data_IF_827141134527
#
_entry.id   IF_827141134527
#
_cell.length_a   1.000
_cell.length_b   1.000
_cell.length_c   1.000
_cell.angle_alpha   90.00
_cell.angle_beta   90.00
_cell.angle_gamma   90.00
#
_symmetry.space_group_name_H-M   'P 1'
#
loop_
_entity.id
_entity.type
_entity.pdbx_description
1 polymer ?
2 non-polymer ?
3 non-polymer ?
4 non-polymer ?
5 water ?
#
# COMPACT_ATOMS: atom_id res chain seq x y z
N UNK A 1 -26.34 4.98 -5.93
CA UNK A 1 -25.54 6.17 -6.24
C UNK A 1 -24.60 5.89 -7.42
N UNK A 2 -23.82 6.88 -7.81
CA UNK A 2 -22.91 6.72 -8.94
C UNK A 2 -21.84 5.68 -8.62
N UNK A 3 -21.33 5.05 -9.67
CA UNK A 3 -20.18 4.17 -9.58
C UNK A 3 -18.98 4.90 -10.15
N UNK A 4 -17.86 4.85 -9.43
CA UNK A 4 -16.71 5.71 -9.69
C UNK A 4 -15.44 4.88 -9.60
N UNK A 5 -14.55 5.03 -10.57
CA UNK A 5 -13.20 4.49 -10.44
C UNK A 5 -12.20 5.61 -10.67
N UNK A 6 -11.15 5.63 -9.87
CA UNK A 6 -10.06 6.59 -9.96
C UNK A 6 -8.77 5.85 -10.27
N UNK A 7 -7.85 6.54 -10.94
CA UNK A 7 -6.59 5.93 -11.27
C UNK A 7 -5.54 7.02 -11.42
N UNK A 8 -4.27 6.71 -11.19
CA UNK A 8 -3.22 7.59 -11.68
C UNK A 8 -3.34 7.72 -13.20
N UNK A 9 -2.88 8.86 -13.72
CA UNK A 9 -3.01 9.12 -15.13
C UNK A 9 -2.20 8.16 -15.99
N UNK A 10 -1.03 7.76 -15.51
CA UNK A 10 -0.13 6.92 -16.29
C UNK A 10 0.69 6.10 -15.32
N UNK A 11 0.63 4.78 -15.46
CA UNK A 11 1.38 3.87 -14.64
C UNK A 11 2.39 3.17 -15.54
N UNK A 12 3.68 3.30 -15.20
CA UNK A 12 4.78 2.80 -16.01
C UNK A 12 5.59 1.83 -15.17
N UNK A 13 5.92 0.68 -15.74
CA UNK A 13 6.68 -0.31 -14.99
C UNK A 13 7.60 -1.07 -15.93
N UNK A 14 8.86 -1.22 -15.52
CA UNK A 14 9.84 -2.00 -16.26
C UNK A 14 11.24 -1.87 -15.70
N UNK A 15 12.14 -2.79 -16.08
CA UNK A 15 13.52 -2.70 -15.64
C UNK A 15 14.19 -1.48 -16.27
N UNK A 16 14.90 -0.70 -15.44
CA UNK A 16 15.60 0.48 -15.90
C UNK A 16 14.73 1.68 -16.19
N UNK A 17 13.47 1.66 -15.75
CA UNK A 17 12.56 2.76 -16.07
C UNK A 17 13.07 4.10 -15.56
N UNK A 18 13.88 4.10 -14.50
CA UNK A 18 14.42 5.36 -13.98
C UNK A 18 15.24 6.07 -15.04
N UNK A 19 15.94 5.32 -15.90
CA UNK A 19 16.77 5.92 -16.93
C UNK A 19 15.94 6.69 -17.94
N UNK A 20 14.66 6.37 -18.05
CA UNK A 20 13.77 7.00 -19.01
C UNK A 20 12.86 8.04 -18.36
N UNK A 21 13.09 8.36 -17.09
CA UNK A 21 12.25 9.33 -16.38
C UNK A 21 12.15 10.64 -17.13
N UNK A 22 13.28 11.13 -17.67
CA UNK A 22 13.27 12.41 -18.33
C UNK A 22 12.27 12.46 -19.47
N UNK A 23 12.28 11.42 -20.31
CA UNK A 23 11.39 11.38 -21.45
C UNK A 23 9.94 11.22 -21.00
N UNK A 24 9.69 10.48 -19.92
CA UNK A 24 8.34 10.30 -19.41
C UNK A 24 7.80 11.57 -18.75
N UNK A 25 8.67 12.35 -18.07
CA UNK A 25 8.21 13.52 -17.33
C UNK A 25 8.08 14.75 -18.22
N UNK A 26 8.89 14.84 -19.27
CA UNK A 26 8.91 16.05 -20.11
C UNK A 26 7.54 16.52 -20.54
N UNK A 27 6.63 15.68 -21.03
CA UNK A 27 5.32 16.22 -21.48
C UNK A 27 4.49 16.81 -20.35
N UNK A 28 4.82 16.52 -19.08
CA UNK A 28 4.05 17.06 -17.96
C UNK A 28 4.53 18.44 -17.51
N UNK A 29 5.85 18.64 -17.42
CA UNK A 29 6.39 19.86 -16.84
C UNK A 29 7.90 19.88 -17.08
N UNK A 30 8.48 21.09 -17.01
CA UNK A 30 9.88 21.29 -17.34
C UNK A 30 10.81 21.38 -16.14
N UNK A 31 10.32 21.74 -14.94
CA UNK A 31 11.17 22.02 -13.79
C UNK A 31 10.66 21.25 -12.57
N UNK A 32 11.45 20.30 -12.08
CA UNK A 32 10.99 19.30 -11.13
C UNK A 32 11.69 19.45 -9.80
N UNK A 33 10.89 19.53 -8.72
CA UNK A 33 11.43 19.28 -7.39
C UNK A 33 11.54 17.77 -7.19
N UNK A 34 12.73 17.30 -6.80
CA UNK A 34 12.96 15.87 -6.62
C UNK A 34 13.12 15.62 -5.13
N UNK A 35 12.18 14.90 -4.54
CA UNK A 35 12.17 14.63 -3.11
C UNK A 35 12.50 13.17 -2.88
N UNK A 36 13.54 12.90 -2.09
CA UNK A 36 13.90 11.55 -1.70
C UNK A 36 14.81 11.61 -0.50
N UNK A 37 14.85 10.52 0.26
CA UNK A 37 15.72 10.56 1.42
C UNK A 37 17.16 10.28 1.02
N UNK A 38 18.07 10.43 1.99
CA UNK A 38 19.50 10.34 1.67
C UNK A 38 19.86 8.97 1.13
N UNK A 39 19.21 7.91 1.63
CA UNK A 39 19.54 6.57 1.15
C UNK A 39 19.13 6.39 -0.31
N UNK A 40 17.90 6.81 -0.64
CA UNK A 40 17.41 6.65 -2.01
C UNK A 40 18.22 7.50 -2.99
N UNK A 41 18.41 8.79 -2.68
CA UNK A 41 19.26 9.61 -3.55
C UNK A 41 20.68 9.07 -3.63
N UNK A 42 21.16 8.43 -2.55
CA UNK A 42 22.48 7.81 -2.59
C UNK A 42 22.66 6.87 -3.77
N UNK A 43 21.63 6.08 -4.09
CA UNK A 43 21.79 5.17 -5.23
C UNK A 43 21.13 5.69 -6.51
N UNK A 44 20.21 6.64 -6.43
CA UNK A 44 19.43 7.03 -7.59
C UNK A 44 19.72 8.43 -8.11
N UNK A 45 20.36 9.30 -7.32
CA UNK A 45 20.43 10.71 -7.71
C UNK A 45 21.21 10.90 -9.01
N UNK A 46 22.31 10.17 -9.18
CA UNK A 46 23.09 10.32 -10.41
C UNK A 46 22.28 9.92 -11.64
N UNK A 47 21.59 8.78 -11.60
CA UNK A 47 20.75 8.35 -12.72
C UNK A 47 19.63 9.36 -12.97
N UNK A 48 18.96 9.76 -11.89
CA UNK A 48 17.92 10.78 -11.92
C UNK A 48 18.38 12.03 -12.66
N UNK A 49 19.48 12.62 -12.20
CA UNK A 49 19.96 13.86 -12.79
C UNK A 49 20.27 13.68 -14.28
N UNK A 50 20.91 12.57 -14.64
CA UNK A 50 21.25 12.36 -16.05
C UNK A 50 19.99 12.27 -16.90
N UNK A 51 18.99 11.51 -16.45
CA UNK A 51 17.79 11.34 -17.26
C UNK A 51 17.07 12.66 -17.46
N UNK A 52 16.87 13.41 -16.39
CA UNK A 52 16.21 14.70 -16.51
C UNK A 52 17.04 15.69 -17.31
N UNK A 53 18.35 15.76 -17.06
CA UNK A 53 19.19 16.70 -17.80
C UNK A 53 19.20 16.39 -19.28
N UNK A 54 19.30 15.11 -19.63
CA UNK A 54 19.38 14.72 -21.04
C UNK A 54 18.10 15.05 -21.78
N UNK A 55 16.97 15.08 -21.06
CA UNK A 55 15.68 15.48 -21.63
C UNK A 55 15.46 16.98 -21.61
N UNK A 56 16.42 17.76 -21.12
CA UNK A 56 16.28 19.20 -21.08
C UNK A 56 15.45 19.71 -19.93
N UNK A 57 15.27 18.92 -18.88
CA UNK A 57 14.49 19.30 -17.72
C UNK A 57 15.39 19.76 -16.61
N UNK A 58 14.87 20.65 -15.76
CA UNK A 58 15.60 21.09 -14.59
C UNK A 58 15.18 20.24 -13.39
N UNK A 59 16.13 20.02 -12.48
CA UNK A 59 15.88 19.25 -11.28
C UNK A 59 16.45 20.00 -10.08
N UNK A 60 15.63 20.22 -9.06
CA UNK A 60 16.09 20.74 -7.78
C UNK A 60 15.99 19.58 -6.79
N UNK A 61 17.14 19.06 -6.35
CA UNK A 61 17.17 17.91 -5.45
C UNK A 61 16.91 18.40 -4.02
N UNK A 62 15.94 17.78 -3.35
CA UNK A 62 15.56 18.20 -2.01
C UNK A 62 15.55 16.97 -1.10
N UNK A 63 16.62 16.73 -0.36
CA UNK A 63 16.63 15.59 0.56
C UNK A 63 15.44 15.65 1.51
N UNK A 64 14.75 14.52 1.62
CA UNK A 64 13.52 14.40 2.40
C UNK A 64 13.79 14.45 3.90
N UNK A 65 12.93 15.15 4.64
CA UNK A 65 13.09 15.29 6.07
C UNK A 65 12.74 14.04 6.88
N UNK A 66 11.97 13.12 6.31
CA UNK A 66 11.70 11.83 6.94
C UNK A 66 10.24 11.62 7.31
N UNK A 67 9.52 12.70 7.61
CA UNK A 67 8.11 12.62 7.98
C UNK A 67 7.27 13.38 6.96
N UNK A 68 6.09 12.83 6.67
CA UNK A 68 5.10 13.55 5.87
C UNK A 68 4.29 14.43 6.82
N UNK A 69 4.79 15.63 7.06
CA UNK A 69 4.22 16.55 8.03
C UNK A 69 3.92 17.88 7.36
N UNK A 70 3.07 18.68 8.01
CA UNK A 70 2.77 20.00 7.46
C UNK A 70 4.04 20.86 7.39
N UNK A 71 4.90 20.75 8.41
CA UNK A 71 6.15 21.50 8.39
C UNK A 71 7.04 21.05 7.25
N UNK A 72 7.16 19.74 7.03
CA UNK A 72 7.99 19.24 5.94
C UNK A 72 7.43 19.69 4.58
N UNK A 73 6.10 19.63 4.42
CA UNK A 73 5.50 20.09 3.17
C UNK A 73 5.81 21.56 2.94
N UNK A 74 5.71 22.38 3.98
CA UNK A 74 6.00 23.80 3.82
C UNK A 74 7.48 24.04 3.54
N UNK A 75 8.37 23.25 4.18
CA UNK A 75 9.79 23.38 3.92
C UNK A 75 10.10 23.10 2.45
N UNK A 76 9.53 22.01 1.91
CA UNK A 76 9.80 21.65 0.52
C UNK A 76 9.13 22.63 -0.44
N UNK A 77 7.96 23.17 -0.09
CA UNK A 77 7.34 24.18 -0.93
C UNK A 77 8.20 25.43 -1.03
N UNK A 78 8.82 25.84 0.08
CA UNK A 78 9.75 26.96 0.07
C UNK A 78 10.96 26.67 -0.81
N UNK A 79 11.53 25.47 -0.69
CA UNK A 79 12.67 25.08 -1.51
C UNK A 79 12.29 25.10 -2.99
N UNK A 80 11.14 24.52 -3.31
CA UNK A 80 10.70 24.44 -4.70
C UNK A 80 10.49 25.82 -5.29
N UNK A 81 9.97 26.76 -4.49
CA UNK A 81 9.69 28.08 -5.01
C UNK A 81 10.94 28.81 -5.40
N UNK A 82 12.04 28.57 -4.69
CA UNK A 82 13.28 29.26 -5.03
C UNK A 82 13.80 28.79 -6.38
N UNK A 83 13.52 27.54 -6.77
CA UNK A 83 13.97 27.02 -8.05
C UNK A 83 12.89 27.10 -9.11
N UNK A 84 11.77 27.77 -8.80
CA UNK A 84 10.63 27.91 -9.71
C UNK A 84 10.24 26.55 -10.29
N UNK A 85 10.13 25.55 -9.41
CA UNK A 85 9.69 24.24 -9.83
C UNK A 85 8.21 24.28 -10.20
N UNK A 86 7.85 23.50 -11.23
CA UNK A 86 6.49 23.46 -11.73
C UNK A 86 5.89 22.07 -11.61
N UNK A 87 6.56 21.16 -10.91
CA UNK A 87 6.13 19.79 -10.71
C UNK A 87 6.97 19.17 -9.61
N UNK A 88 6.49 18.04 -9.08
CA UNK A 88 7.14 17.35 -7.98
C UNK A 88 7.36 15.90 -8.37
N UNK A 89 8.58 15.41 -8.17
CA UNK A 89 8.90 14.00 -8.29
C UNK A 89 9.26 13.47 -6.90
N UNK A 90 8.47 12.51 -6.41
CA UNK A 90 8.82 11.79 -5.20
C UNK A 90 9.40 10.43 -5.59
N UNK A 91 10.53 10.09 -4.98
CA UNK A 91 11.16 8.80 -5.27
C UNK A 91 11.55 8.16 -3.95
N UNK A 92 11.17 6.89 -3.78
CA UNK A 92 11.48 6.16 -2.56
C UNK A 92 10.28 5.42 -2.00
N UNK A 93 10.15 5.38 -0.69
CA UNK A 93 9.08 4.65 -0.03
C UNK A 93 7.95 5.55 0.42
N UNK A 94 7.06 4.95 1.24
CA UNK A 94 5.74 5.53 1.45
C UNK A 94 5.74 6.96 1.98
N UNK A 95 6.53 7.24 3.03
CA UNK A 95 6.50 8.58 3.61
C UNK A 95 6.95 9.62 2.60
N UNK A 96 8.00 9.31 1.83
CA UNK A 96 8.43 10.22 0.76
C UNK A 96 7.32 10.43 -0.26
N UNK A 97 6.66 9.36 -0.66
CA UNK A 97 5.67 9.46 -1.74
C UNK A 97 4.42 10.19 -1.28
N UNK A 98 3.99 9.95 -0.04
CA UNK A 98 2.88 10.73 0.53
C UNK A 98 3.22 12.21 0.58
N UNK A 99 4.46 12.55 0.96
CA UNK A 99 4.85 13.96 1.04
C UNK A 99 4.78 14.61 -0.33
N UNK A 100 5.32 13.92 -1.35
CA UNK A 100 5.33 14.46 -2.70
C UNK A 100 3.92 14.70 -3.21
N UNK A 101 3.01 13.76 -2.97
CA UNK A 101 1.63 13.91 -3.36
C UNK A 101 0.98 15.09 -2.65
N UNK A 102 1.18 15.20 -1.34
CA UNK A 102 0.57 16.30 -0.60
C UNK A 102 1.16 17.63 -1.06
N UNK A 103 2.49 17.68 -1.22
CA UNK A 103 3.14 18.90 -1.68
C UNK A 103 2.60 19.34 -3.04
N UNK A 104 2.47 18.40 -3.97
CA UNK A 104 2.04 18.76 -5.32
C UNK A 104 0.64 19.32 -5.28
N UNK A 105 -0.22 18.78 -4.41
CA UNK A 105 -1.57 19.31 -4.24
C UNK A 105 -1.53 20.75 -3.74
N UNK A 106 -0.71 21.05 -2.74
CA UNK A 106 -0.74 22.39 -2.20
C UNK A 106 -0.10 23.41 -3.14
N UNK A 107 0.88 22.98 -3.95
CA UNK A 107 1.40 23.84 -5.01
C UNK A 107 0.51 23.85 -6.26
N UNK A 108 -0.45 22.93 -6.35
CA UNK A 108 -1.24 22.70 -7.55
C UNK A 108 -0.34 22.52 -8.78
N UNK A 109 0.46 21.46 -8.74
CA UNK A 109 1.34 21.09 -9.84
C UNK A 109 1.24 19.60 -10.07
N UNK A 110 1.66 19.11 -11.24
CA UNK A 110 1.71 17.66 -11.45
C UNK A 110 2.65 17.01 -10.44
N UNK A 111 2.36 15.74 -10.14
CA UNK A 111 3.25 14.93 -9.31
C UNK A 111 3.54 13.63 -10.05
N UNK A 112 4.80 13.21 -10.00
CA UNK A 112 5.23 11.92 -10.47
C UNK A 112 5.78 11.17 -9.26
N UNK A 113 5.49 9.87 -9.20
CA UNK A 113 5.73 9.05 -8.01
C UNK A 113 6.56 7.85 -8.45
N UNK A 114 7.75 7.68 -7.86
CA UNK A 114 8.65 6.58 -8.23
C UNK A 114 8.95 5.72 -7.01
N UNK A 115 8.12 4.71 -6.75
CA UNK A 115 8.42 3.81 -5.63
C UNK A 115 9.66 2.98 -5.92
N UNK A 116 10.49 2.83 -4.90
CA UNK A 116 11.69 2.01 -5.02
C UNK A 116 11.50 0.67 -4.35
N UNK A 117 10.33 0.45 -3.76
CA UNK A 117 9.92 -0.80 -3.14
C UNK A 117 8.47 -1.01 -3.51
N UNK A 118 8.01 -2.25 -3.44
CA UNK A 118 6.62 -2.60 -3.72
C UNK A 118 6.03 -3.28 -2.48
N UNK A 119 5.90 -2.49 -1.41
CA UNK A 119 5.55 -3.03 -0.10
C UNK A 119 4.16 -2.62 0.38
N UNK A 120 3.48 -1.69 -0.30
CA UNK A 120 2.16 -1.24 0.13
C UNK A 120 1.36 -0.86 -1.09
N UNK A 121 0.06 -0.77 -0.90
CA UNK A 121 -0.94 -0.40 -1.89
C UNK A 121 -1.09 1.11 -2.08
N UNK A 122 -0.32 1.92 -1.36
CA UNK A 122 -0.51 3.37 -1.31
C UNK A 122 -0.06 4.20 -2.51
N UNK A 123 1.08 3.88 -3.19
CA UNK A 123 1.64 4.86 -4.15
C UNK A 123 0.65 5.45 -5.15
N UNK A 124 -0.25 4.65 -5.72
CA UNK A 124 -1.15 5.14 -6.75
C UNK A 124 -2.33 5.95 -6.21
N UNK A 125 -2.54 6.00 -4.91
CA UNK A 125 -3.81 6.48 -4.39
C UNK A 125 -3.84 7.99 -4.20
N UNK A 126 -5.06 8.54 -4.16
CA UNK A 126 -5.26 9.98 -3.92
C UNK A 126 -5.35 10.24 -2.42
N UNK A 127 -4.28 9.86 -1.73
CA UNK A 127 -4.27 9.89 -0.28
C UNK A 127 -2.86 10.23 0.20
N UNK A 128 -2.78 11.08 1.21
CA UNK A 128 -1.54 11.27 1.96
C UNK A 128 -1.87 11.13 3.44
N UNK A 129 -1.07 10.36 4.16
CA UNK A 129 -1.21 10.27 5.61
C UNK A 129 -0.28 11.31 6.21
N UNK A 130 -0.84 12.25 6.95
CA UNK A 130 -0.08 13.30 7.60
C UNK A 130 0.33 12.82 8.98
N UNK A 131 1.59 13.07 9.32
CA UNK A 131 2.12 12.78 10.65
C UNK A 131 2.65 14.07 11.26
N UNK A 132 2.83 14.05 12.58
CA UNK A 132 3.58 15.11 13.23
C UNK A 132 5.06 14.98 12.89
N UNK A 133 5.80 16.05 13.18
CA UNK A 133 7.25 16.01 13.01
C UNK A 133 7.86 14.86 13.80
N UNK A 134 7.26 14.53 14.94
CA UNK A 134 7.67 13.45 15.84
C UNK A 134 7.35 12.06 15.30
N UNK A 135 6.59 11.96 14.22
CA UNK A 135 6.19 10.67 13.70
C UNK A 135 4.87 10.12 14.22
N UNK A 136 4.16 10.88 15.05
CA UNK A 136 2.83 10.46 15.49
C UNK A 136 1.81 10.74 14.40
N UNK A 137 0.83 9.84 14.25
CA UNK A 137 -0.18 10.01 13.23
C UNK A 137 -1.05 11.24 13.54
N UNK A 138 -1.31 12.03 12.51
CA UNK A 138 -2.09 13.26 12.66
C UNK A 138 -3.43 13.17 11.94
N UNK A 139 -3.44 12.89 10.65
CA UNK A 139 -4.70 12.93 9.92
C UNK A 139 -4.52 12.27 8.55
N UNK A 140 -5.67 12.01 7.91
CA UNK A 140 -5.74 11.50 6.55
C UNK A 140 -6.03 12.69 5.63
N UNK A 141 -5.18 12.88 4.63
CA UNK A 141 -5.38 13.93 3.65
C UNK A 141 -5.93 13.28 2.38
N UNK A 142 -7.22 13.47 2.11
CA UNK A 142 -7.84 13.00 0.89
C UNK A 142 -7.48 13.96 -0.23
N UNK A 143 -6.81 13.48 -1.21
CA UNK A 143 -6.40 14.36 -2.30
C UNK A 143 -7.46 14.40 -3.39
N UNK A 144 -7.62 15.53 -4.09
CA UNK A 144 -8.63 15.61 -5.15
C UNK A 144 -8.24 14.89 -6.43
N UNK A 145 -6.96 14.54 -6.63
CA UNK A 145 -6.50 13.83 -7.80
C UNK A 145 -5.49 12.77 -7.39
N UNK A 146 -5.51 11.65 -8.11
CA UNK A 146 -4.44 10.67 -8.05
C UNK A 146 -3.18 11.23 -8.70
N UNK A 147 -2.01 10.67 -8.42
CA UNK A 147 -0.78 11.15 -9.07
C UNK A 147 -0.91 11.13 -10.58
N UNK A 148 -0.29 12.12 -11.23
CA UNK A 148 -0.31 12.16 -12.69
C UNK A 148 0.40 10.94 -13.28
N UNK A 149 1.47 10.51 -12.62
CA UNK A 149 2.37 9.49 -13.16
C UNK A 149 2.95 8.67 -12.02
N UNK A 150 2.97 7.36 -12.20
CA UNK A 150 3.65 6.44 -11.30
C UNK A 150 4.63 5.63 -12.15
N UNK A 151 5.90 5.62 -11.75
CA UNK A 151 6.95 4.98 -12.54
C UNK A 151 7.68 4.01 -11.64
N UNK A 152 7.60 2.72 -11.95
CA UNK A 152 8.15 1.65 -11.11
C UNK A 152 9.30 1.00 -11.87
N UNK A 153 10.52 1.21 -11.39
CA UNK A 153 11.72 0.61 -11.95
C UNK A 153 11.87 -0.74 -11.28
N UNK A 154 11.49 -1.81 -11.97
CA UNK A 154 11.45 -3.10 -11.28
C UNK A 154 12.84 -3.61 -10.94
N UNK A 155 13.90 -3.12 -11.59
CA UNK A 155 15.22 -3.56 -11.18
C UNK A 155 15.64 -2.87 -9.89
N UNK A 156 15.19 -1.65 -9.65
CA UNK A 156 15.37 -1.05 -8.33
C UNK A 156 14.57 -1.83 -7.29
N UNK A 157 13.32 -2.16 -7.60
CA UNK A 157 12.48 -2.89 -6.64
C UNK A 157 13.12 -4.23 -6.29
N UNK A 158 13.64 -4.96 -7.30
CA UNK A 158 14.22 -6.27 -7.05
C UNK A 158 15.44 -6.19 -6.13
N UNK A 159 16.10 -5.04 -6.05
CA UNK A 159 17.22 -4.84 -5.15
C UNK A 159 16.86 -4.66 -3.69
N UNK A 160 15.60 -4.37 -3.38
CA UNK A 160 15.15 -4.16 -2.02
C UNK A 160 15.10 -5.49 -1.28
N UNK A 161 15.09 -5.46 0.06
CA UNK A 161 14.92 -6.70 0.83
C UNK A 161 13.65 -7.45 0.43
N UNK A 162 13.79 -8.77 0.25
CA UNK A 162 12.67 -9.58 -0.20
C UNK A 162 11.47 -9.49 0.75
N UNK A 163 11.72 -9.27 2.05
CA UNK A 163 10.63 -9.14 3.00
C UNK A 163 9.67 -8.03 2.60
N UNK A 164 10.18 -6.96 1.98
CA UNK A 164 9.30 -5.88 1.55
C UNK A 164 8.40 -6.29 0.40
N UNK A 165 8.88 -7.16 -0.50
CA UNK A 165 7.98 -7.65 -1.54
C UNK A 165 6.89 -8.52 -0.93
N UNK A 166 7.25 -9.37 0.03
CA UNK A 166 6.22 -10.20 0.67
C UNK A 166 5.22 -9.33 1.43
N UNK A 167 5.70 -8.25 2.08
CA UNK A 167 4.77 -7.34 2.73
C UNK A 167 3.80 -6.73 1.73
N UNK A 168 4.29 -6.35 0.54
CA UNK A 168 3.39 -5.89 -0.50
C UNK A 168 2.37 -6.93 -0.88
N UNK A 169 2.78 -8.20 -0.93
CA UNK A 169 1.83 -9.28 -1.17
C UNK A 169 0.74 -9.29 -0.10
N UNK A 170 1.14 -9.07 1.17
CA UNK A 170 0.14 -9.02 2.24
C UNK A 170 -0.86 -7.90 2.05
N UNK A 171 -0.38 -6.71 1.72
CA UNK A 171 -1.29 -5.61 1.42
C UNK A 171 -2.21 -5.93 0.27
N UNK A 172 -1.65 -6.47 -0.81
CA UNK A 172 -2.43 -6.72 -2.02
C UNK A 172 -3.40 -7.87 -1.83
N UNK A 173 -3.08 -8.79 -0.92
CA UNK A 173 -3.93 -9.95 -0.69
C UNK A 173 -5.32 -9.54 -0.20
N UNK A 174 -5.38 -8.49 0.62
CA UNK A 174 -6.66 -8.01 1.13
C UNK A 174 -7.55 -7.43 0.04
N UNK A 175 -6.97 -7.02 -1.09
CA UNK A 175 -7.67 -6.16 -2.04
C UNK A 175 -8.95 -6.80 -2.52
N UNK A 176 -8.88 -8.04 -2.98
CA UNK A 176 -10.05 -8.72 -3.52
C UNK A 176 -11.11 -8.93 -2.44
N UNK A 177 -10.69 -9.38 -1.26
CA UNK A 177 -11.67 -9.70 -0.22
C UNK A 177 -12.36 -8.45 0.31
N UNK A 178 -11.65 -7.33 0.41
CA UNK A 178 -12.28 -6.12 0.88
C UNK A 178 -13.18 -5.52 -0.19
N UNK A 179 -12.74 -5.54 -1.46
CA UNK A 179 -13.57 -5.02 -2.54
C UNK A 179 -14.82 -5.88 -2.73
N UNK A 180 -14.68 -7.20 -2.65
CA UNK A 180 -15.84 -8.09 -2.74
C UNK A 180 -16.81 -7.81 -1.59
N UNK A 181 -16.31 -7.66 -0.38
CA UNK A 181 -17.18 -7.33 0.75
C UNK A 181 -17.95 -6.05 0.47
N UNK A 182 -17.26 -5.02 -0.03
CA UNK A 182 -17.93 -3.75 -0.29
C UNK A 182 -18.91 -3.85 -1.45
N UNK A 183 -18.61 -4.69 -2.44
CA UNK A 183 -19.54 -4.90 -3.52
C UNK A 183 -20.80 -5.58 -3.01
N UNK A 184 -20.65 -6.56 -2.13
CA UNK A 184 -21.80 -7.25 -1.59
C UNK A 184 -22.63 -6.34 -0.70
N UNK A 185 -21.97 -5.48 0.08
CA UNK A 185 -22.73 -4.62 1.00
C UNK A 185 -23.19 -3.33 0.35
N UNK A 186 -22.66 -2.99 -0.82
CA UNK A 186 -22.97 -1.71 -1.42
C UNK A 186 -22.36 -0.53 -0.70
N UNK A 187 -21.22 -0.75 -0.05
CA UNK A 187 -20.56 0.33 0.67
C UNK A 187 -19.99 1.35 -0.31
N UNK A 188 -19.81 2.57 0.18
CA UNK A 188 -19.16 3.62 -0.58
C UNK A 188 -17.65 3.45 -0.50
N UNK A 189 -16.96 3.59 -1.65
CA UNK A 189 -15.51 3.49 -1.69
C UNK A 189 -14.88 4.85 -1.38
N UNK A 190 -13.54 4.87 -1.30
CA UNK A 190 -12.88 6.16 -1.15
C UNK A 190 -12.93 6.98 -2.43
N UNK A 191 -13.15 6.35 -3.58
CA UNK A 191 -13.45 7.12 -4.77
C UNK A 191 -14.76 7.88 -4.64
N UNK A 192 -15.57 7.59 -3.63
CA UNK A 192 -16.77 8.36 -3.39
C UNK A 192 -18.04 7.81 -4.00
N UNK A 193 -18.00 6.64 -4.63
CA UNK A 193 -19.20 6.03 -5.16
C UNK A 193 -19.28 4.56 -4.80
N UNK A 194 -20.17 3.85 -5.46
CA UNK A 194 -20.16 2.39 -5.32
C UNK A 194 -19.11 1.80 -6.26
N UNK A 195 -18.78 0.55 -6.02
CA UNK A 195 -17.72 -0.12 -6.77
C UNK A 195 -18.13 -0.34 -8.22
N UNK A 196 -17.16 -0.15 -9.13
CA UNK A 196 -17.38 -0.45 -10.55
C UNK A 196 -16.99 -1.90 -10.83
N UNK A 197 -17.44 -2.39 -11.99
CA UNK A 197 -16.99 -3.69 -12.46
C UNK A 197 -15.49 -3.66 -12.74
N UNK A 198 -14.99 -2.53 -13.25
CA UNK A 198 -13.58 -2.42 -13.55
C UNK A 198 -12.72 -2.63 -12.30
N UNK A 199 -13.07 -1.95 -11.20
CA UNK A 199 -12.27 -2.08 -9.99
C UNK A 199 -12.38 -3.50 -9.43
N UNK A 200 -13.56 -4.10 -9.47
CA UNK A 200 -13.73 -5.47 -9.00
C UNK A 200 -12.87 -6.42 -9.81
N UNK A 201 -12.87 -6.27 -11.13
CA UNK A 201 -12.03 -7.11 -12.00
C UNK A 201 -10.56 -6.92 -11.68
N UNK A 202 -10.13 -5.67 -11.48
CA UNK A 202 -8.73 -5.46 -11.13
C UNK A 202 -8.39 -6.05 -9.77
N UNK A 203 -9.32 -5.95 -8.80
CA UNK A 203 -9.04 -6.53 -7.48
C UNK A 203 -8.97 -8.04 -7.56
N UNK A 204 -9.86 -8.65 -8.35
CA UNK A 204 -9.80 -10.10 -8.47
C UNK A 204 -8.55 -10.54 -9.22
N UNK A 205 -8.12 -9.75 -10.22
CA UNK A 205 -6.87 -10.06 -10.91
C UNK A 205 -5.70 -9.98 -9.94
N UNK A 206 -5.71 -8.98 -9.06
CA UNK A 206 -4.69 -8.87 -8.02
C UNK A 206 -4.56 -10.19 -7.26
N UNK A 207 -5.66 -10.68 -6.69
CA UNK A 207 -5.64 -11.92 -5.91
C UNK A 207 -5.11 -13.10 -6.71
N UNK A 208 -5.64 -13.31 -7.91
CA UNK A 208 -5.20 -14.44 -8.73
C UNK A 208 -3.75 -14.33 -9.14
N UNK A 209 -3.27 -13.11 -9.40
CA UNK A 209 -1.85 -12.95 -9.71
C UNK A 209 -0.99 -13.39 -8.52
N UNK A 210 -1.40 -13.01 -7.32
CA UNK A 210 -0.64 -13.43 -6.13
C UNK A 210 -0.65 -14.95 -5.98
N UNK A 211 -1.80 -15.59 -6.23
CA UNK A 211 -1.87 -17.04 -6.14
C UNK A 211 -0.96 -17.71 -7.17
N UNK A 212 -0.97 -17.21 -8.41
CA UNK A 212 -0.23 -17.84 -9.49
C UNK A 212 1.25 -17.46 -9.48
N UNK A 213 1.58 -16.23 -9.10
CA UNK A 213 2.94 -15.72 -9.27
C UNK A 213 3.68 -15.44 -7.96
N UNK A 214 3.00 -15.47 -6.82
CA UNK A 214 3.61 -14.99 -5.58
C UNK A 214 4.88 -15.73 -5.22
N UNK A 215 4.83 -17.07 -5.24
CA UNK A 215 6.00 -17.88 -4.92
C UNK A 215 7.09 -17.75 -5.98
N UNK A 216 6.71 -17.76 -7.26
CA UNK A 216 7.72 -17.54 -8.29
C UNK A 216 8.41 -16.21 -8.10
N UNK A 217 7.65 -15.17 -7.73
CA UNK A 217 8.21 -13.84 -7.59
C UNK A 217 9.16 -13.76 -6.39
N UNK A 218 8.79 -14.43 -5.28
CA UNK A 218 9.63 -14.39 -4.09
C UNK A 218 11.01 -14.98 -4.38
N UNK A 219 11.07 -16.04 -5.19
CA UNK A 219 12.36 -16.60 -5.56
C UNK A 219 13.22 -15.56 -6.26
N UNK A 220 12.64 -14.82 -7.21
CA UNK A 220 13.40 -13.76 -7.87
C UNK A 220 13.80 -12.68 -6.87
N UNK A 221 12.85 -12.26 -6.02
CA UNK A 221 13.13 -11.21 -5.05
C UNK A 221 14.29 -11.60 -4.16
N UNK A 222 14.31 -12.84 -3.68
CA UNK A 222 15.40 -13.28 -2.82
C UNK A 222 16.72 -13.34 -3.56
N UNK A 223 16.67 -13.50 -4.88
CA UNK A 223 17.90 -13.47 -5.66
C UNK A 223 18.20 -12.08 -6.20
N UNK A 224 17.29 -11.12 -5.97
CA UNK A 224 17.44 -9.73 -6.41
C UNK A 224 17.59 -9.64 -7.92
N UNK A 225 16.70 -10.35 -8.63
CA UNK A 225 16.70 -10.31 -10.08
C UNK A 225 15.27 -10.17 -10.55
N UNK A 226 15.10 -9.77 -11.80
CA UNK A 226 13.78 -9.53 -12.36
C UNK A 226 13.44 -10.68 -13.31
N UNK A 227 12.30 -11.32 -13.06
CA UNK A 227 11.65 -12.30 -13.91
C UNK A 227 10.25 -11.79 -14.21
N UNK A 228 9.54 -12.36 -15.19
CA UNK A 228 8.16 -11.91 -15.42
C UNK A 228 7.25 -12.11 -14.21
N UNK A 229 7.45 -13.18 -13.44
CA UNK A 229 6.61 -13.37 -12.26
C UNK A 229 6.75 -12.18 -11.30
N UNK A 230 8.00 -11.76 -11.03
CA UNK A 230 8.19 -10.59 -10.19
C UNK A 230 7.56 -9.35 -10.80
N UNK A 231 7.63 -9.20 -12.13
CA UNK A 231 6.98 -8.05 -12.78
C UNK A 231 5.47 -8.07 -12.56
N UNK A 232 4.83 -9.22 -12.72
CA UNK A 232 3.40 -9.31 -12.48
C UNK A 232 3.04 -9.03 -11.02
N UNK A 233 3.84 -9.52 -10.07
CA UNK A 233 3.53 -9.27 -8.68
C UNK A 233 3.74 -7.80 -8.32
N UNK A 234 4.78 -7.18 -8.86
CA UNK A 234 4.98 -5.75 -8.61
C UNK A 234 3.79 -4.94 -9.12
N UNK A 235 3.29 -5.27 -10.31
CA UNK A 235 2.08 -4.62 -10.80
C UNK A 235 0.92 -4.89 -9.86
N UNK A 236 0.79 -6.13 -9.39
CA UNK A 236 -0.31 -6.47 -8.49
C UNK A 236 -0.21 -5.70 -7.19
N UNK A 237 0.99 -5.62 -6.61
CA UNK A 237 1.20 -4.92 -5.34
C UNK A 237 1.00 -3.42 -5.45
N UNK A 238 1.13 -2.85 -6.65
CA UNK A 238 1.16 -1.40 -6.81
C UNK A 238 -0.10 -0.92 -7.54
N UNK A 239 -0.25 -1.23 -8.82
CA UNK A 239 -1.40 -0.68 -9.55
C UNK A 239 -2.69 -1.40 -9.16
N UNK A 240 -2.73 -2.73 -9.26
CA UNK A 240 -3.98 -3.46 -9.06
C UNK A 240 -4.48 -3.30 -7.62
N UNK A 241 -3.57 -3.39 -6.65
CA UNK A 241 -3.95 -3.27 -5.25
C UNK A 241 -4.31 -1.83 -4.90
N UNK A 242 -3.66 -0.84 -5.54
CA UNK A 242 -3.94 0.56 -5.35
C UNK A 242 -5.33 0.97 -5.81
N UNK A 243 -5.62 0.72 -7.09
CA UNK A 243 -6.95 1.03 -7.62
C UNK A 243 -7.99 0.13 -6.97
N UNK A 244 -7.59 -1.10 -6.65
CA UNK A 244 -8.52 -2.03 -6.05
C UNK A 244 -9.04 -1.59 -4.69
N UNK A 245 -8.15 -1.10 -3.82
CA UNK A 245 -8.63 -0.68 -2.51
C UNK A 245 -9.35 0.66 -2.61
N UNK A 246 -8.83 1.60 -3.41
CA UNK A 246 -9.41 2.94 -3.44
C UNK A 246 -10.76 2.94 -4.16
N UNK A 247 -10.86 2.23 -5.28
CA UNK A 247 -12.10 2.22 -6.04
C UNK A 247 -12.92 0.95 -5.80
N UNK A 248 -12.37 -0.01 -5.09
CA UNK A 248 -13.09 -1.25 -4.82
C UNK A 248 -13.63 -1.26 -3.41
N UNK A 249 -12.89 -0.69 -2.46
CA UNK A 249 -13.41 -0.52 -1.12
C UNK A 249 -12.60 -1.23 -0.07
N UNK A 250 -12.56 -0.65 1.13
CA UNK A 250 -11.91 -1.23 2.29
C UNK A 250 -12.95 -1.84 3.22
N UNK A 251 -12.54 -2.85 4.00
CA UNK A 251 -13.48 -3.47 4.93
C UNK A 251 -12.81 -3.92 6.21
N UNK A 252 -12.99 -5.19 6.60
CA UNK A 252 -12.54 -5.63 7.92
C UNK A 252 -11.02 -5.70 8.01
N UNK A 253 -10.35 -6.17 6.96
CA UNK A 253 -8.89 -6.34 7.04
C UNK A 253 -8.20 -5.02 7.36
N UNK A 254 -8.56 -3.94 6.63
CA UNK A 254 -8.00 -2.63 6.90
C UNK A 254 -8.33 -2.15 8.31
N UNK A 255 -9.58 -2.35 8.75
CA UNK A 255 -9.97 -1.88 10.08
C UNK A 255 -9.24 -2.66 11.17
N UNK A 256 -9.03 -3.96 10.97
CA UNK A 256 -8.30 -4.75 11.95
C UNK A 256 -6.83 -4.33 11.99
N UNK A 257 -6.25 -4.02 10.84
CA UNK A 257 -4.90 -3.47 10.83
C UNK A 257 -4.82 -2.22 11.71
N UNK A 258 -5.75 -1.29 11.51
CA UNK A 258 -5.72 -0.06 12.30
C UNK A 258 -5.96 -0.34 13.77
N UNK A 259 -6.79 -1.34 14.07
CA UNK A 259 -7.04 -1.68 15.47
C UNK A 259 -5.81 -2.16 16.21
N UNK A 260 -4.82 -2.69 15.48
CA UNK A 260 -3.65 -3.18 16.21
C UNK A 260 -2.77 -2.06 16.75
N UNK A 261 -2.99 -0.81 16.35
CA UNK A 261 -2.32 0.27 17.06
C UNK A 261 -2.89 0.48 18.45
N UNK A 262 -3.99 -0.19 18.81
CA UNK A 262 -4.47 -0.11 20.18
C UNK A 262 -3.61 -0.90 21.16
N UNK A 263 -2.61 -1.63 20.67
CA UNK A 263 -1.64 -2.35 21.50
C UNK A 263 -0.26 -2.13 20.94
N UNK A 264 0.78 -2.25 21.77
CA UNK A 264 2.14 -1.98 21.29
C UNK A 264 2.82 -3.14 20.56
N UNK A 265 2.25 -4.34 20.59
CA UNK A 265 3.01 -5.57 20.35
C UNK A 265 3.61 -5.67 18.95
N UNK A 266 2.86 -5.31 17.92
CA UNK A 266 3.27 -5.61 16.55
C UNK A 266 4.04 -4.47 15.89
N UNK A 267 4.65 -3.56 16.67
CA UNK A 267 5.24 -2.36 16.10
C UNK A 267 6.36 -2.65 15.10
N UNK A 268 7.02 -3.80 15.20
CA UNK A 268 8.13 -4.12 14.32
C UNK A 268 7.68 -4.69 12.98
N UNK A 269 6.38 -4.80 12.72
CA UNK A 269 5.89 -5.46 11.52
C UNK A 269 5.34 -4.44 10.54
N UNK A 270 5.40 -4.80 9.26
CA UNK A 270 4.98 -3.90 8.19
C UNK A 270 3.46 -3.90 8.03
N UNK A 271 2.98 -2.82 7.42
CA UNK A 271 1.56 -2.68 7.12
C UNK A 271 1.01 -3.96 6.49
N UNK A 272 1.67 -4.46 5.44
CA UNK A 272 1.15 -5.61 4.72
C UNK A 272 1.19 -6.90 5.50
N UNK A 273 2.14 -7.02 6.44
CA UNK A 273 2.18 -8.20 7.30
C UNK A 273 1.00 -8.22 8.25
N UNK A 274 0.64 -7.08 8.83
CA UNK A 274 -0.55 -7.04 9.67
C UNK A 274 -1.82 -7.23 8.86
N UNK A 275 -1.86 -6.68 7.65
CA UNK A 275 -3.04 -6.81 6.78
C UNK A 275 -3.27 -8.27 6.38
N UNK A 276 -2.19 -9.05 6.21
CA UNK A 276 -2.36 -10.47 5.92
C UNK A 276 -3.16 -11.15 7.02
N UNK A 277 -2.77 -10.96 8.28
CA UNK A 277 -3.57 -11.56 9.34
C UNK A 277 -4.97 -10.96 9.40
N UNK A 278 -5.11 -9.66 9.11
CA UNK A 278 -6.43 -9.06 9.11
C UNK A 278 -7.33 -9.65 8.05
N UNK A 279 -6.74 -10.11 6.94
CA UNK A 279 -7.52 -10.75 5.89
C UNK A 279 -8.03 -12.12 6.33
N UNK A 280 -7.17 -12.91 6.98
CA UNK A 280 -7.58 -14.18 7.56
C UNK A 280 -8.70 -13.98 8.58
N UNK A 281 -8.57 -12.99 9.45
CA UNK A 281 -9.66 -12.68 10.37
C UNK A 281 -10.94 -12.32 9.61
N UNK A 282 -10.81 -11.52 8.54
CA UNK A 282 -12.00 -11.18 7.76
C UNK A 282 -12.65 -12.44 7.20
N UNK A 283 -11.84 -13.41 6.74
CA UNK A 283 -12.41 -14.63 6.18
C UNK A 283 -13.20 -15.41 7.22
N UNK A 284 -12.74 -15.40 8.47
CA UNK A 284 -13.51 -16.02 9.55
C UNK A 284 -14.81 -15.27 9.74
N UNK A 285 -14.72 -13.94 9.81
CA UNK A 285 -15.89 -13.09 10.01
C UNK A 285 -16.94 -13.31 8.94
N UNK A 286 -16.54 -13.43 7.69
CA UNK A 286 -17.55 -13.67 6.65
C UNK A 286 -17.85 -15.16 6.48
N UNK A 287 -17.30 -16.00 7.34
CA UNK A 287 -17.45 -17.45 7.26
C UNK A 287 -17.14 -18.00 5.86
N UNK A 288 -16.02 -17.55 5.30
CA UNK A 288 -15.49 -18.10 4.06
C UNK A 288 -15.40 -19.63 4.11
N UNK A 289 -15.62 -20.32 2.98
CA UNK A 289 -15.49 -21.79 2.97
C UNK A 289 -14.07 -22.21 3.36
N UNK A 290 -13.96 -23.41 3.92
CA UNK A 290 -12.67 -23.86 4.42
C UNK A 290 -11.62 -23.84 3.33
N UNK A 291 -11.99 -24.24 2.10
CA UNK A 291 -11.03 -24.23 0.99
C UNK A 291 -10.46 -22.84 0.76
N UNK A 292 -11.31 -21.81 0.84
CA UNK A 292 -10.83 -20.46 0.61
C UNK A 292 -9.91 -20.00 1.74
N UNK A 293 -10.30 -20.23 3.00
CA UNK A 293 -9.41 -19.87 4.11
C UNK A 293 -8.09 -20.60 3.98
N UNK A 294 -8.18 -21.89 3.65
CA UNK A 294 -7.03 -22.74 3.43
C UNK A 294 -6.10 -22.16 2.37
N UNK A 295 -6.67 -21.74 1.23
CA UNK A 295 -5.85 -21.20 0.15
C UNK A 295 -5.15 -19.92 0.57
N UNK A 296 -5.86 -19.04 1.28
CA UNK A 296 -5.24 -17.78 1.69
C UNK A 296 -4.13 -18.03 2.70
N UNK A 297 -4.38 -18.89 3.69
CA UNK A 297 -3.36 -19.21 4.67
C UNK A 297 -2.15 -19.86 4.00
N UNK A 298 -2.38 -20.75 3.02
CA UNK A 298 -1.25 -21.36 2.33
C UNK A 298 -0.45 -20.32 1.57
N UNK A 299 -1.13 -19.39 0.90
CA UNK A 299 -0.42 -18.34 0.18
C UNK A 299 0.42 -17.52 1.14
N UNK A 300 -0.19 -17.07 2.25
CA UNK A 300 0.55 -16.32 3.26
C UNK A 300 1.78 -17.07 3.72
N UNK A 301 1.60 -18.34 4.10
CA UNK A 301 2.71 -19.10 4.66
C UNK A 301 3.82 -19.27 3.62
N UNK A 302 3.45 -19.46 2.35
CA UNK A 302 4.44 -19.68 1.30
C UNK A 302 5.33 -18.47 1.04
N UNK A 303 4.92 -17.26 1.42
CA UNK A 303 5.78 -16.09 1.28
C UNK A 303 6.19 -15.52 2.63
N UNK A 304 5.92 -16.23 3.71
CA UNK A 304 6.36 -15.78 5.03
C UNK A 304 5.45 -14.75 5.70
N UNK A 305 4.23 -14.56 5.21
CA UNK A 305 3.34 -13.64 5.88
C UNK A 305 2.77 -14.29 7.14
N UNK A 306 2.49 -13.51 8.20
CA UNK A 306 1.98 -14.11 9.44
C UNK A 306 0.54 -14.56 9.30
N UNK A 307 0.22 -15.68 9.95
CA UNK A 307 -1.14 -16.21 9.99
C UNK A 307 -1.55 -16.51 11.43
N UNK A 308 -0.72 -16.07 12.39
CA UNK A 308 -1.02 -16.20 13.80
C UNK A 308 -0.65 -14.90 14.49
N UNK A 309 -1.20 -14.70 15.69
CA UNK A 309 -0.85 -13.51 16.46
C UNK A 309 0.62 -13.55 16.87
N UNK A 310 1.10 -14.74 17.26
CA UNK A 310 2.48 -14.90 17.68
C UNK A 310 3.47 -14.50 16.59
N UNK A 311 3.12 -14.75 15.32
CA UNK A 311 4.00 -14.32 14.23
C UNK A 311 4.02 -12.81 14.05
N UNK A 312 3.13 -12.08 14.73
CA UNK A 312 3.22 -10.64 14.82
C UNK A 312 3.76 -10.18 16.17
N UNK A 313 4.39 -11.09 16.92
CA UNK A 313 4.87 -10.79 18.27
C UNK A 313 3.73 -10.28 19.16
N UNK A 314 2.51 -10.73 18.90
CA UNK A 314 1.39 -10.47 19.81
C UNK A 314 1.24 -11.71 20.69
N UNK A 315 1.76 -11.64 21.91
CA UNK A 315 1.80 -12.79 22.81
C UNK A 315 1.41 -12.36 24.21
N UNK A 316 0.73 -13.25 24.93
CA UNK A 316 0.42 -13.02 26.33
C UNK A 316 -0.74 -12.06 26.50
N UNK A 317 -1.69 -12.43 27.36
CA UNK A 317 -2.85 -11.60 27.65
C UNK A 317 -3.64 -11.30 26.38
N UNK A 318 -3.89 -12.36 25.60
CA UNK A 318 -4.52 -12.27 24.29
C UNK A 318 -5.98 -11.83 24.38
N UNK A 319 -6.77 -12.32 25.35
CA UNK A 319 -8.15 -11.82 25.43
C UNK A 319 -8.22 -10.32 25.63
N UNK A 320 -7.42 -9.78 26.55
CA UNK A 320 -7.39 -8.34 26.75
C UNK A 320 -6.95 -7.61 25.50
N UNK A 321 -5.87 -8.08 24.87
CA UNK A 321 -5.35 -7.36 23.71
C UNK A 321 -6.33 -7.42 22.55
N UNK A 322 -6.98 -8.57 22.34
CA UNK A 322 -7.87 -8.66 21.19
C UNK A 322 -9.17 -7.89 21.41
N UNK A 323 -9.62 -7.79 22.66
CA UNK A 323 -10.73 -6.87 22.96
C UNK A 323 -10.37 -5.44 22.61
N UNK A 324 -9.16 -5.00 22.96
CA UNK A 324 -8.69 -3.67 22.58
C UNK A 324 -8.68 -3.51 21.07
N UNK A 325 -8.12 -4.49 20.35
CA UNK A 325 -8.08 -4.43 18.88
C UNK A 325 -9.49 -4.43 18.31
N UNK A 326 -10.38 -5.26 18.87
CA UNK A 326 -11.72 -5.37 18.31
C UNK A 326 -12.51 -4.08 18.51
N UNK A 327 -12.45 -3.48 19.71
CA UNK A 327 -13.18 -2.24 19.94
C UNK A 327 -12.69 -1.14 19.02
N UNK A 328 -11.37 -1.02 18.84
CA UNK A 328 -10.84 0.01 17.97
C UNK A 328 -11.22 -0.25 16.51
N UNK A 329 -11.20 -1.51 16.07
CA UNK A 329 -11.59 -1.82 14.69
C UNK A 329 -13.04 -1.46 14.40
N UNK A 330 -13.88 -1.40 15.43
CA UNK A 330 -15.30 -1.16 15.24
C UNK A 330 -15.71 0.26 15.59
N UNK A 331 -14.75 1.15 15.82
CA UNK A 331 -15.07 2.53 16.15
C UNK A 331 -15.88 3.15 15.02
N UNK A 332 -16.61 4.20 15.37
CA UNK A 332 -17.35 5.00 14.39
C UNK A 332 -16.40 5.46 13.29
N UNK A 333 -16.83 5.28 12.05
CA UNK A 333 -16.02 5.69 10.91
C UNK A 333 -15.08 4.63 10.38
N UNK A 334 -14.89 3.52 11.09
CA UNK A 334 -13.98 2.49 10.60
C UNK A 334 -14.64 1.65 9.50
N UNK A 335 -13.81 1.17 8.58
CA UNK A 335 -14.33 0.49 7.39
C UNK A 335 -14.88 -0.89 7.68
N UNK A 336 -14.80 -1.39 8.91
CA UNK A 336 -15.39 -2.69 9.21
C UNK A 336 -16.90 -2.70 9.04
N UNK A 337 -17.54 -1.53 9.13
CA UNK A 337 -18.98 -1.47 8.93
C UNK A 337 -19.38 -1.58 7.46
N UNK A 338 -18.41 -1.65 6.54
CA UNK A 338 -18.67 -1.99 5.14
C UNK A 338 -18.91 -3.48 4.95
N UNK A 339 -18.62 -4.29 5.96
CA UNK A 339 -18.89 -5.72 5.87
C UNK A 339 -20.39 -5.96 5.68
N UNK A 340 -20.79 -6.91 4.84
CA UNK A 340 -22.22 -7.21 4.69
C UNK A 340 -22.87 -7.59 6.02
N UNK A 341 -24.05 -7.04 6.25
CA UNK A 341 -24.83 -7.35 7.44
C UNK A 341 -24.34 -6.70 8.72
N UNK A 342 -23.33 -5.85 8.67
CA UNK A 342 -22.89 -5.22 9.90
C UNK A 342 -22.14 -6.17 10.82
N UNK A 343 -21.27 -5.59 11.63
CA UNK A 343 -20.37 -6.33 12.50
C UNK A 343 -20.18 -5.51 13.77
N UNK A 344 -20.11 -6.17 14.92
CA UNK A 344 -19.82 -5.45 16.15
C UNK A 344 -18.55 -6.01 16.78
N UNK A 345 -18.13 -5.38 17.87
CA UNK A 345 -16.84 -5.75 18.44
C UNK A 345 -16.83 -7.20 18.93
N UNK A 346 -17.99 -7.72 19.36
CA UNK A 346 -18.05 -9.10 19.81
C UNK A 346 -17.72 -10.05 18.66
N UNK A 347 -18.24 -9.75 17.46
CA UNK A 347 -17.98 -10.62 16.32
C UNK A 347 -16.52 -10.54 15.88
N UNK A 348 -15.92 -9.34 15.94
CA UNK A 348 -14.52 -9.18 15.56
C UNK A 348 -13.62 -9.88 16.56
N UNK A 349 -13.89 -9.69 17.85
CA UNK A 349 -13.13 -10.39 18.88
C UNK A 349 -13.12 -11.89 18.63
N UNK A 350 -14.31 -12.46 18.38
CA UNK A 350 -14.43 -13.88 18.09
C UNK A 350 -13.61 -14.26 16.86
N UNK A 351 -13.71 -13.47 15.81
CA UNK A 351 -12.99 -13.78 14.59
C UNK A 351 -11.47 -13.74 14.82
N UNK A 352 -10.99 -12.73 15.54
CA UNK A 352 -9.57 -12.65 15.82
C UNK A 352 -9.07 -13.92 16.50
N UNK A 353 -9.77 -14.36 17.55
CA UNK A 353 -9.33 -15.54 18.29
C UNK A 353 -9.40 -16.80 17.43
N UNK A 354 -10.45 -16.92 16.61
CA UNK A 354 -10.61 -18.12 15.81
C UNK A 354 -9.60 -18.12 14.66
N UNK A 355 -9.32 -16.95 14.07
CA UNK A 355 -8.33 -16.90 12.99
C UNK A 355 -6.95 -17.30 13.52
N UNK A 356 -6.62 -16.83 14.71
CA UNK A 356 -5.35 -17.20 15.30
C UNK A 356 -5.28 -18.71 15.55
N UNK A 357 -6.36 -19.27 16.11
CA UNK A 357 -6.42 -20.73 16.30
C UNK A 357 -6.27 -21.46 14.97
N UNK A 358 -6.84 -20.91 13.91
CA UNK A 358 -6.77 -21.56 12.61
C UNK A 358 -5.34 -21.50 12.06
N UNK A 359 -4.67 -20.37 12.18
CA UNK A 359 -3.28 -20.31 11.73
C UNK A 359 -2.39 -21.24 12.55
N UNK A 360 -2.67 -21.35 13.85
CA UNK A 360 -1.91 -22.27 14.68
C UNK A 360 -2.06 -23.71 14.21
N UNK A 361 -3.29 -24.11 13.87
CA UNK A 361 -3.51 -25.45 13.33
C UNK A 361 -2.82 -25.61 11.98
N UNK A 362 -2.94 -24.61 11.11
CA UNK A 362 -2.27 -24.72 9.81
C UNK A 362 -0.78 -24.94 9.98
N UNK A 363 -0.13 -24.07 10.76
CA UNK A 363 1.30 -24.20 11.00
C UNK A 363 1.66 -25.58 11.54
N UNK A 364 0.84 -26.11 12.46
CA UNK A 364 1.12 -27.43 13.02
C UNK A 364 1.07 -28.51 11.96
N UNK A 365 -0.03 -28.55 11.19
CA UNK A 365 -0.17 -29.55 10.14
C UNK A 365 1.00 -29.46 9.15
N UNK A 366 1.39 -28.24 8.80
CA UNK A 366 2.53 -28.04 7.90
C UNK A 366 3.85 -28.56 8.48
N UNK A 367 3.90 -28.83 9.79
CA UNK A 367 5.09 -29.32 10.50
C UNK A 367 6.15 -28.25 10.58
X LIG B 1 -3.01 -1.46 3.14
X LIG C 1 -5.05 1.86 2.95
X LIG C 1 -4.36 0.74 2.38
X LIG C 1 -4.06 3.00 3.06
X LIG C 1 -2.94 2.63 2.23
X LIG D 1 -7.78 5.40 4.68
X LIG D 1 -7.05 4.55 5.59
X LIG D 1 -9.01 5.96 5.40
X LIG D 1 -9.77 4.85 5.88
X LIG E 1 1.97 0.72 9.38
X LIG E 1 1.33 -0.49 9.79
X LIG E 1 3.20 0.96 10.26
X LIG E 1 4.22 0.04 9.85
X LIG F 1 18.60 -0.40 -5.87
X LIG F 1 19.24 -1.60 -6.03
X LIG F 1 18.04 -0.40 -4.45
X LIG F 1 16.97 -1.30 -4.29
X LIG F 1 19.22 -0.80 -3.56
X LIG F 1 18.69 -0.95 -2.26
X LIG G 1 -13.67 -10.57 26.10
X LIG G 1 -14.86 -10.43 25.31
X LIG G 1 -13.27 -9.21 26.64
X LIG G 1 -11.99 -9.36 27.29
X LIG H 1 -5.62 -3.09 3.56
X LIG H 1 -6.73 -3.64 4.24
X LIG H 1 -5.72 -1.58 3.66
X LIG H 1 -4.98 -1.12 4.79
#
# INVERSE_FOLDING_TARGET
MDRIIQSPGKYIQGTGAIKRLGDYLKPLAERWLVVGDKFVLGFAEEMLRKSLADAGLAAEIAPFGGECSHNEINRLRDIAGNAKCTAVLGIGGGKTLDTAKALAHFMNVPVAIAPTIASTDAPCSALSVIYTDEGEFDSYLMLPRNPNMVIVDTQIVAGAPARLLAAGIGDALATWFEARACSRSGATTMAGGKCTQAALALAELCYNTLLEEGEKAMLAAEQHVVTPALERVVEANTYLSGVGFESGGLAAAHAIHNGMTAIPDAHHYYHGEKVAFGTLTQLVLENAPVDEIETVAALCHSVGLPITLAQLDIKGDIPTKMRLVAEAACAEGETIHNMPGGVDSDQVYAALLVADQYGQRFLQEWE
ZN ZN
EDO C1 O1 C2 O2
EDO C1 O1 C2 O2
EDO C1 O1 C2 O2
GOL C1 O1 C2 O2 C3 O3
EDO C1 O1 C2 O2
EDO C1 O1 C2 O2
#
